data_IF_500302774601
#
_entry.id   IF_500302774601
#
_cell.length_a   1.000
_cell.length_b   1.000
_cell.length_c   1.000
_cell.angle_alpha   90.00
_cell.angle_beta   90.00
_cell.angle_gamma   90.00
#
_symmetry.space_group_name_H-M   'P 1'
#
loop_
_entity.id
_entity.type
_entity.pdbx_description
1 polymer ?
#
# COMPACT_ATOMS: atom_id res chain seq x y z
N UNK A 1 -32.01 48.64 15.42
CA UNK A 1 -32.12 47.24 15.73
C UNK A 1 -31.70 46.47 14.32
N UNK A 2 -30.96 46.00 13.73
CA UNK A 2 -31.11 45.67 12.88
C UNK A 2 -30.20 43.62 12.64
N UNK A 3 -31.09 43.07 12.67
CA UNK A 3 -30.67 41.89 13.01
C UNK A 3 -29.71 40.86 11.31
N UNK A 4 -28.82 40.95 11.64
CA UNK A 4 -28.11 39.99 11.02
C UNK A 4 -28.54 38.59 10.51
N UNK A 5 -29.11 37.96 9.63
CA UNK A 5 -29.08 36.94 9.09
C UNK A 5 -27.73 36.14 8.98
N UNK A 6 -26.90 35.14 9.85
CA UNK A 6 -26.39 34.38 9.44
C UNK A 6 -26.53 33.69 8.95
N UNK A 7 -26.07 33.62 6.94
CA UNK A 7 -26.07 32.84 6.14
C UNK A 7 -25.31 31.66 6.58
N UNK A 8 -25.59 30.10 6.88
CA UNK A 8 -24.81 29.26 7.15
C UNK A 8 -24.08 28.33 5.48
N UNK A 9 -23.17 28.10 5.81
CA UNK A 9 -21.86 28.03 4.68
C UNK A 9 -22.48 26.06 4.08
N UNK A 10 -22.97 26.32 2.99
CA UNK A 10 -23.29 25.12 1.91
C UNK A 10 -22.01 24.45 2.62
N UNK A 11 -22.23 22.96 3.73
CA UNK A 11 -21.33 22.08 3.96
C UNK A 11 -21.21 21.67 2.27
N UNK A 12 -19.86 21.58 1.72
CA UNK A 12 -19.68 20.91 0.64
C UNK A 12 -19.51 19.26 0.50
N UNK A 13 -19.78 18.68 -0.46
CA UNK A 13 -19.93 17.46 -0.82
C UNK A 13 -18.77 16.52 0.36
N UNK A 14 -19.83 15.48 0.99
CA UNK A 14 -18.64 15.00 1.50
C UNK A 14 -16.90 14.34 0.77
N UNK A 15 -16.07 14.13 1.43
CA UNK A 15 -15.03 13.99 0.87
C UNK A 15 -14.73 12.09 0.28
N UNK A 16 -14.93 12.08 -1.30
CA UNK A 16 -14.85 11.31 -1.71
C UNK A 16 -13.57 10.57 -1.58
N UNK A 17 -13.66 9.07 -0.43
CA UNK A 17 -12.11 8.99 -0.37
C UNK A 17 -11.64 8.43 -1.84
N UNK A 18 -10.25 8.82 -1.93
CA UNK A 18 -9.19 8.09 -2.96
C UNK A 18 -8.80 7.12 -3.04
N UNK A 19 -8.97 6.25 -3.60
CA UNK A 19 -7.56 5.18 -3.48
C UNK A 19 -5.90 5.40 -2.92
N UNK A 20 -5.37 6.20 -3.17
CA UNK A 20 -4.59 6.85 -3.05
C UNK A 20 -5.00 6.94 -0.96
N UNK A 21 -5.45 7.62 -0.40
CA UNK A 21 -6.34 7.76 0.70
C UNK A 21 -6.93 6.24 1.42
N UNK A 22 -7.15 5.69 0.79
CA UNK A 22 -7.62 4.53 1.04
C UNK A 22 -6.40 3.42 1.51
N UNK A 23 -4.83 3.42 0.10
CA UNK A 23 -3.89 2.79 0.72
C UNK A 23 -3.10 3.42 1.97
N UNK A 24 -3.28 4.71 2.16
CA UNK A 24 -2.62 5.82 2.88
C UNK A 24 -2.66 5.31 4.42
N UNK A 25 -3.99 4.94 4.44
CA UNK A 25 -4.72 5.21 5.67
C UNK A 25 -4.21 3.66 5.99
N UNK A 26 -4.83 2.49 5.27
CA UNK A 26 -3.92 1.03 5.39
C UNK A 26 -2.56 0.95 5.96
N UNK A 27 -1.67 1.29 5.09
CA UNK A 27 -0.39 1.56 5.50
C UNK A 27 -0.27 2.31 6.61
N UNK A 28 -0.83 3.27 7.26
CA UNK A 28 -0.63 4.09 8.57
C UNK A 28 -1.02 2.53 9.79
N UNK A 29 -2.33 2.51 9.52
CA UNK A 29 -2.97 1.42 10.52
C UNK A 29 -2.36 0.28 10.58
N UNK A 30 -1.53 -0.29 9.85
CA UNK A 30 -0.84 -1.50 9.75
C UNK A 30 0.40 -0.96 10.65
N UNK A 31 0.86 -0.45 10.17
CA UNK A 31 2.62 0.07 10.97
C UNK A 31 2.21 0.02 11.89
N UNK A 32 1.35 1.18 12.41
CA UNK A 32 0.77 1.28 13.94
C UNK A 32 0.59 0.32 14.91
N UNK A 33 -0.11 -0.62 14.53
CA UNK A 33 -0.37 -2.25 15.25
C UNK A 33 0.86 -2.72 14.92
N UNK A 34 1.49 -2.69 13.89
CA UNK A 34 3.04 -3.75 13.97
C UNK A 34 3.87 -3.22 15.35
N UNK A 35 4.39 -1.71 15.18
CA UNK A 35 5.11 -1.34 16.44
C UNK A 35 4.37 -1.42 17.77
N UNK A 36 3.46 -1.50 17.65
CA UNK A 36 2.74 -1.78 19.05
C UNK A 36 2.93 -3.41 19.58
N UNK A 37 2.94 -4.21 18.55
CA UNK A 37 2.99 -5.87 18.52
C UNK A 37 4.52 -5.60 18.68
N UNK A 38 5.36 -4.98 18.16
CA UNK A 38 6.56 -5.02 18.72
C UNK A 38 7.03 -4.46 19.91
N UNK A 39 6.56 -3.92 20.74
CA UNK A 39 6.42 -3.39 22.62
C UNK A 39 5.43 -4.09 22.85
N UNK A 40 4.57 -4.63 22.57
CA UNK A 40 3.84 -4.73 23.49
C UNK A 40 3.71 -6.67 24.21
N UNK A 41 3.97 -7.12 22.74
CA UNK A 41 3.96 -8.66 21.86
C UNK A 41 5.06 -9.25 21.93
N UNK A 42 6.32 -8.64 21.95
CA UNK A 42 7.83 -9.00 21.78
C UNK A 42 8.22 -9.38 20.49
N UNK A 43 7.20 -8.93 18.96
CA UNK A 43 7.82 -9.06 17.85
C UNK A 43 9.18 -8.45 17.30
N UNK A 44 9.91 -9.14 16.71
CA UNK A 44 10.87 -8.75 15.91
C UNK A 44 11.23 -7.83 15.37
N UNK A 45 11.74 -6.79 15.82
CA UNK A 45 11.71 -5.03 15.21
C UNK A 45 12.26 -5.43 13.55
N UNK A 46 11.88 -4.48 12.50
CA UNK A 46 11.79 -4.18 11.60
C UNK A 46 12.59 -3.12 11.22
N UNK A 47 14.51 -3.51 11.18
CA UNK A 47 15.14 -2.39 10.84
C UNK A 47 15.07 -1.79 9.39
N UNK A 48 14.30 -0.69 8.81
CA UNK A 48 14.35 0.00 7.67
C UNK A 48 12.73 0.66 7.71
N UNK A 49 12.46 0.58 6.22
CA UNK A 49 10.87 0.88 5.97
C UNK A 49 10.14 -0.46 6.31
N UNK A 50 9.35 -0.62 6.54
CA UNK A 50 8.30 -1.42 6.42
C UNK A 50 7.27 -1.71 5.53
N UNK A 51 7.18 -0.38 4.57
CA UNK A 51 6.24 -0.31 3.50
C UNK A 51 7.51 0.32 1.45
N UNK A 52 7.28 -0.44 0.99
CA UNK A 52 7.79 0.08 -0.32
C UNK A 52 7.07 1.46 -0.25
N UNK A 53 7.87 2.73 -1.30
CA UNK A 53 7.42 3.85 -1.64
C UNK A 53 6.29 3.64 -2.54
N UNK A 54 5.33 4.16 -2.65
CA UNK A 54 4.37 4.33 -3.64
C UNK A 54 3.25 2.72 -3.42
N UNK A 55 2.34 2.62 -4.33
CA UNK A 55 1.72 1.21 -4.88
C UNK A 55 1.48 1.07 -5.87
N UNK A 56 0.90 -0.13 -6.87
CA UNK A 56 0.78 -0.60 -7.93
C UNK A 56 -0.89 -0.37 -8.24
N UNK A 57 -1.24 0.20 -8.67
CA UNK A 57 -2.23 0.27 -9.66
C UNK A 57 -3.00 -0.30 -10.53
N UNK A 58 -3.74 -0.94 -11.54
CA UNK A 58 -4.33 -1.28 -12.38
C UNK A 58 -5.82 -1.73 -12.24
N UNK A 59 -6.18 -1.07 -13.83
CA UNK A 59 -7.41 -1.49 -13.90
C UNK A 59 -7.83 -2.28 -14.68
N UNK A 60 -8.52 -3.47 -14.02
CA UNK A 60 -8.79 -4.31 -14.85
C UNK A 60 -10.38 -4.16 -15.68
N UNK A 61 -10.03 -4.37 -16.72
CA UNK A 61 -11.30 -4.30 -17.84
C UNK A 61 -11.73 -5.86 -18.71
N UNK A 62 -10.76 -6.72 -18.48
CA UNK A 62 -11.14 -7.80 -19.47
C UNK A 62 -10.46 -8.95 -18.34
N UNK A 63 -11.17 -10.28 -18.91
CA UNK A 63 -10.95 -11.24 -18.16
C UNK A 63 -9.83 -11.92 -18.51
N UNK A 64 -8.88 -11.16 -19.79
CA UNK A 64 -7.61 -11.80 -20.01
C UNK A 64 -6.49 -11.15 -18.87
N UNK A 65 -6.70 -9.93 -18.28
CA UNK A 65 -5.94 -8.84 -17.36
C UNK A 65 -6.08 -9.92 -16.38
N UNK A 66 -7.37 -9.89 -15.96
CA UNK A 66 -7.76 -10.60 -14.84
C UNK A 66 -7.00 -11.95 -14.57
N UNK A 67 -6.59 -12.87 -15.45
CA UNK A 67 -5.99 -14.09 -15.40
C UNK A 67 -4.62 -13.90 -15.35
N UNK A 68 -4.09 -12.70 -15.74
CA UNK A 68 -2.70 -12.31 -15.64
C UNK A 68 -2.26 -11.97 -14.63
N UNK A 69 -3.51 -11.17 -13.86
CA UNK A 69 -2.85 -10.66 -12.17
C UNK A 69 -2.91 -12.22 -11.47
N UNK A 70 -3.93 -12.82 -11.66
CA UNK A 70 -4.48 -13.81 -10.87
C UNK A 70 -2.90 -15.02 -11.15
N UNK A 71 -2.42 -15.12 -12.16
CA UNK A 71 -0.57 -15.71 -12.38
C UNK A 71 0.03 -14.59 -12.11
N UNK A 72 0.29 -13.92 -11.83
CA UNK A 72 0.92 -12.86 -11.08
C UNK A 72 1.28 -13.14 -9.59
N UNK A 73 0.27 -12.57 -9.10
CA UNK A 73 -0.32 -13.30 -7.74
C UNK A 73 0.55 -14.32 -6.98
N UNK A 74 -0.19 -15.50 -7.99
CA UNK A 74 0.49 -16.88 -7.65
C UNK A 74 2.04 -17.32 -7.70
N UNK A 75 2.73 -16.52 -9.11
CA UNK A 75 3.60 -17.02 -8.99
C UNK A 75 4.94 -16.01 -8.63
N UNK A 76 4.23 -15.03 -7.84
CA UNK A 76 5.48 -13.89 -7.59
C UNK A 76 6.31 -14.55 -6.75
N UNK A 77 6.21 -15.14 -5.19
CA UNK A 77 6.85 -15.62 -4.89
C UNK A 77 7.99 -16.31 -4.87
N UNK A 78 7.61 -17.26 -6.39
CA UNK A 78 8.72 -18.41 -6.46
C UNK A 78 9.30 -17.16 -7.76
N UNK A 79 9.10 -16.27 -8.06
CA UNK A 79 10.09 -15.58 -9.07
C UNK A 79 11.01 -14.43 -8.16
N UNK A 80 10.71 -14.48 -7.10
CA UNK A 80 10.67 -13.10 -6.10
C UNK A 80 12.52 -12.96 -6.15
N UNK A 81 13.34 -14.14 -5.66
CA UNK A 81 14.95 -14.21 -6.28
C UNK A 81 15.28 -14.00 -7.52
N UNK A 82 14.46 -13.54 -8.45
CA UNK A 82 15.05 -12.81 -9.71
C UNK A 82 14.28 -11.58 -10.07
N UNK A 83 13.26 -10.76 -9.09
CA UNK A 83 13.10 -9.16 -8.73
C UNK A 83 13.95 -8.75 -8.69
N UNK A 84 13.76 -7.33 -9.24
CA UNK A 84 14.29 -6.61 -9.10
C UNK A 84 14.59 -5.60 -7.88
N UNK A 85 13.23 -5.77 -7.19
CA UNK A 85 12.99 -4.89 -5.64
C UNK A 85 13.51 -6.05 -4.82
N UNK A 86 13.93 -7.37 -5.02
CA UNK A 86 14.65 -7.95 -4.02
C UNK A 86 16.00 -8.03 -3.77
N UNK A 87 15.64 -7.52 -2.12
CA UNK A 87 16.89 -6.63 -1.23
C UNK A 87 18.08 -7.74 -1.36
N UNK A 88 18.35 -9.14 -2.04
CA UNK A 88 18.76 -10.04 -1.82
C UNK A 88 18.82 -10.55 -2.84
N UNK A 89 19.14 -9.90 -4.10
CA UNK A 89 19.25 -10.76 -5.44
C UNK A 89 20.25 -11.53 -5.32
N UNK A 90 19.98 -12.89 -6.00
CA UNK A 90 21.08 -13.90 -6.28
C UNK A 90 22.29 -13.51 -6.75
N UNK A 91 23.33 -13.39 -6.25
CA UNK A 91 24.82 -13.31 -7.11
C UNK A 91 24.88 -14.33 -8.04
N UNK A 92 24.43 -13.77 -8.85
CA UNK A 92 24.79 -14.81 -10.48
C UNK A 92 25.80 -14.49 -10.81
N UNK A 93 26.52 -15.69 -10.39
CA UNK A 93 28.63 -16.26 -10.90
C UNK A 93 28.78 -15.22 -12.25
N UNK A 94 29.75 -14.73 -11.79
CA UNK A 94 30.72 -14.00 -12.82
C UNK A 94 30.83 -15.44 -14.19
N UNK A 95 29.80 -14.64 -15.02
CA UNK A 95 30.36 -15.42 -16.27
C UNK A 95 31.83 -15.23 -16.81
N UNK A 96 32.09 -16.27 -17.14
CA UNK A 96 34.18 -16.10 -17.67
C UNK A 96 34.25 -14.91 -18.36
#
# INVERSE_FOLDING_TARGET
MGQRFDTGQPQGVAPTMSLGDIVHRFKTMTTKRYADGVKQLGWPPFRGRLWQRNYYEHIIRNEESLQRIREYILTNPLRWHLDRENPNPRCEDSKP
#
